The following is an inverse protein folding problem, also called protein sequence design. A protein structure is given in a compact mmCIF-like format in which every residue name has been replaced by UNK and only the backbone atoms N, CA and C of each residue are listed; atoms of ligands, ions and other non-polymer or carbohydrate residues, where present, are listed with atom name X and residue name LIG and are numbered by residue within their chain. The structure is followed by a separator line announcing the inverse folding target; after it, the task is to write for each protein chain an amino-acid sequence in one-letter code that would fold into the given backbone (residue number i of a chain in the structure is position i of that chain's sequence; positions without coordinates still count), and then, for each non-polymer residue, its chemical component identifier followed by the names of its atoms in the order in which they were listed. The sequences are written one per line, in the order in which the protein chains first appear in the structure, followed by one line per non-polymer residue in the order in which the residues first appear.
data_IF_098269039055
#
_entry.id   IF_098269039055
#
_cell.length_a   1.000
_cell.length_b   1.000
_cell.length_c   1.000
_cell.angle_alpha   90.00
_cell.angle_beta   90.00
_cell.angle_gamma   90.00
#
_symmetry.space_group_name_H-M   'P 1'
#
loop_
_entity.id
_entity.type
_entity.pdbx_description
1 polymer ?
#
# COMPACT_ATOMS: atom_id res chain seq x y z
N UNK A 1 20.85 3.19 -17.71
CA UNK A 1 21.67 2.55 -17.42
C UNK A 1 21.91 1.18 -18.60
N UNK A 2 22.92 1.33 -19.31
CA UNK A 2 22.95 0.19 -20.47
C UNK A 2 22.82 -1.45 -19.93
N UNK A 3 22.16 -2.10 -19.81
CA UNK A 3 22.32 -3.24 -19.42
C UNK A 3 22.36 -4.52 -20.88
N UNK A 4 24.10 -4.57 -20.65
CA UNK A 4 24.54 -6.16 -21.78
C UNK A 4 23.43 -6.93 -22.16
N UNK A 5 23.23 -7.19 -23.67
CA UNK A 5 21.99 -7.65 -24.06
C UNK A 5 22.60 -9.40 -24.35
N UNK A 6 23.72 -9.47 -23.72
CA UNK A 6 24.75 -10.76 -23.94
C UNK A 6 24.94 -12.34 -23.05
N UNK A 7 24.06 -11.97 -21.62
CA UNK A 7 23.63 -13.40 -21.14
C UNK A 7 23.03 -13.62 -20.47
N UNK A 8 21.21 -13.82 -21.55
CA UNK A 8 19.75 -14.16 -20.59
C UNK A 8 20.29 -15.82 -20.62
N UNK A 9 20.42 -15.90 -18.94
CA UNK A 9 20.23 -17.65 -18.66
C UNK A 9 18.83 -17.68 -18.37
N UNK A 10 18.28 -19.00 -18.95
CA UNK A 10 16.79 -19.11 -18.79
C UNK A 10 16.71 -19.88 -17.59
N UNK A 11 15.65 -19.17 -16.38
CA UNK A 11 16.10 -19.71 -15.20
C UNK A 11 14.47 -20.24 -14.56
N UNK A 12 13.95 -21.26 -13.81
CA UNK A 12 12.68 -21.24 -13.58
C UNK A 12 12.16 -20.06 -13.03
N UNK A 13 10.69 -20.27 -12.74
CA UNK A 13 9.52 -19.08 -12.32
C UNK A 13 9.85 -19.09 -10.89
N UNK A 14 9.86 -20.27 -10.33
CA UNK A 14 10.27 -20.10 -8.69
C UNK A 14 11.53 -19.53 -8.21
N UNK A 15 12.87 -20.24 -8.96
CA UNK A 15 14.33 -19.72 -8.89
C UNK A 15 13.95 -18.35 -8.73
N UNK A 16 13.36 -17.60 -9.77
CA UNK A 16 13.18 -16.50 -10.20
C UNK A 16 12.27 -15.25 -8.72
N UNK A 17 11.35 -16.13 -8.27
CA UNK A 17 10.76 -15.77 -7.26
C UNK A 17 11.76 -15.35 -6.26
N UNK A 18 12.32 -16.82 -5.95
CA UNK A 18 13.32 -16.62 -4.62
C UNK A 18 14.66 -15.84 -4.49
N UNK A 19 14.90 -15.81 -6.01
CA UNK A 19 16.16 -14.82 -6.39
C UNK A 19 16.02 -13.16 -5.90
N UNK A 20 14.53 -13.07 -6.75
CA UNK A 20 13.88 -11.43 -6.51
C UNK A 20 12.68 -11.48 -5.45
N UNK A 21 13.31 -11.59 -4.20
CA UNK A 21 12.06 -11.51 -2.99
C UNK A 21 11.87 -9.61 -3.32
N UNK A 22 12.47 -9.03 -3.47
CA UNK A 22 11.75 -7.25 -4.00
C UNK A 22 10.47 -7.41 -4.56
N UNK A 23 10.17 -8.61 -5.54
CA UNK A 23 8.76 -8.53 -6.48
C UNK A 23 7.79 -8.98 -5.56
N UNK A 24 7.87 -10.20 -4.29
CA UNK A 24 6.91 -10.93 -3.95
C UNK A 24 6.81 -9.11 -2.60
N UNK A 25 7.63 -8.76 -1.67
CA UNK A 25 7.46 -7.73 -1.34
C UNK A 25 6.90 -6.14 -1.96
N UNK A 26 6.65 -6.43 -2.67
CA UNK A 26 6.62 -5.04 -3.76
C UNK A 26 4.61 -5.43 -3.93
N UNK A 27 4.64 -6.74 -4.85
CA UNK A 27 3.11 -6.95 -4.50
C UNK A 27 2.44 -6.85 -3.15
N UNK A 28 3.09 -7.23 -2.26
CA UNK A 28 2.38 -7.36 -1.05
C UNK A 28 2.43 -6.46 -0.47
N UNK A 29 3.38 -4.98 -0.65
CA UNK A 29 3.15 -3.62 -0.42
C UNK A 29 1.71 -2.75 -1.14
N UNK A 30 1.71 -2.98 -2.63
CA UNK A 30 0.27 -3.01 -2.89
C UNK A 30 -1.06 -3.18 -2.74
N UNK A 31 -1.03 -4.61 -2.39
CA UNK A 31 -2.28 -4.89 -1.59
C UNK A 31 -2.29 -4.62 0.07
N UNK A 32 -1.37 -4.48 0.79
CA UNK A 32 -1.58 -3.84 2.08
C UNK A 32 -1.94 -2.57 1.71
N UNK A 33 -1.51 -1.64 1.30
CA UNK A 33 -2.13 0.22 0.56
C UNK A 33 -3.33 0.06 0.09
N UNK A 34 -3.26 -0.43 -0.98
CA UNK A 34 -4.75 -0.73 -1.19
C UNK A 34 -5.92 -1.18 -0.20
N UNK A 35 -6.39 -2.29 0.54
CA UNK A 35 -6.73 -2.29 2.26
C UNK A 35 -6.71 -1.53 3.32
N UNK A 36 -5.33 -0.64 3.58
CA UNK A 36 -5.56 0.36 4.68
C UNK A 36 -5.99 1.18 3.96
N UNK A 37 -5.90 1.69 2.88
CA UNK A 37 -6.91 2.95 2.37
C UNK A 37 -8.20 2.60 2.75
N UNK A 38 -8.51 1.47 2.13
CA UNK A 38 -9.55 0.81 2.33
C UNK A 38 -10.58 0.77 3.48
N UNK A 39 -9.64 0.65 4.23
CA UNK A 39 -10.25 -0.20 5.59
C UNK A 39 -10.72 1.40 6.34
N UNK A 40 -9.31 2.06 6.15
CA UNK A 40 -9.37 3.50 6.33
C UNK A 40 -10.70 4.61 6.41
N UNK A 41 -11.32 4.31 5.06
CA UNK A 41 -12.36 4.64 4.40
C UNK A 41 -13.64 4.25 4.95
N UNK A 42 -13.87 2.79 5.13
CA UNK A 42 -15.02 2.28 6.15
C UNK A 42 -15.06 2.84 7.46
N UNK A 43 -13.75 2.76 8.12
CA UNK A 43 -13.15 3.56 9.43
C UNK A 43 -14.04 5.03 9.84
N UNK A 44 -13.76 5.56 8.94
CA UNK A 44 -14.56 7.17 8.59
C UNK A 44 -16.22 6.90 8.31
N UNK A 45 -16.09 5.77 7.97
CA UNK A 45 -17.94 5.32 7.48
C UNK A 45 -18.84 5.31 8.11
N UNK A 46 -18.06 4.32 9.45
CA UNK A 46 -19.22 4.02 10.42
C UNK A 46 -18.82 5.02 11.52
N UNK A 47 -17.60 5.47 12.03
CA UNK A 47 -17.40 6.83 12.80
C UNK A 47 -18.64 7.94 12.52
N UNK A 48 -19.07 8.05 10.94
CA UNK A 48 -19.88 9.14 11.06
C UNK A 48 -21.47 9.01 10.93
N UNK A 49 -21.78 7.36 10.43
CA UNK A 49 -23.06 6.64 10.22
C UNK A 49 -23.49 6.24 11.08
N UNK A 50 -22.54 5.47 12.18
CA UNK A 50 -22.99 4.56 13.60
C UNK A 50 -21.83 4.70 14.57
N UNK A 51 -21.82 6.38 15.16
CA UNK A 51 -21.13 6.78 16.33
C UNK A 51 -21.60 5.95 17.18
N UNK A 52 -22.34 5.59 17.71
CA UNK A 52 -22.72 4.69 18.91
C UNK A 52 -21.74 3.62 18.71
N UNK A 53 -21.84 2.60 17.29
CA UNK A 53 -20.88 1.62 17.32
C UNK A 53 -19.59 2.17 17.79
N UNK A 54 -19.27 2.90 17.23
CA UNK A 54 -17.84 3.59 17.90
C UNK A 54 -17.61 3.78 19.03
N UNK A 55 -18.70 4.47 19.75
CA UNK A 55 -17.93 4.55 21.08
C UNK A 55 -18.31 3.28 22.20
N UNK A 56 -18.77 2.11 21.66
CA UNK A 56 -19.25 0.88 22.27
C UNK A 56 -18.05 0.02 22.11
N UNK A 57 -17.66 -0.27 20.41
CA UNK A 57 -16.82 -1.03 20.34
C UNK A 57 -15.58 -0.65 18.80
N UNK A 58 -15.99 0.69 19.04
CA UNK A 58 -14.75 1.07 17.82
C UNK A 58 -13.10 -0.10 17.83
N UNK A 59 -12.77 -0.22 18.87
CA UNK A 59 -11.38 -0.75 19.00
C UNK A 59 -11.73 -2.22 18.76
N UNK A 60 -12.52 -2.88 18.39
CA UNK A 60 -12.79 -4.09 17.82
C UNK A 60 -13.29 -3.70 16.46
N UNK A 61 -14.39 -2.86 16.29
CA UNK A 61 -14.40 -2.94 14.79
C UNK A 61 -13.37 -2.66 13.54
N UNK A 62 -12.27 -1.22 14.01
CA UNK A 62 -11.02 -1.19 13.85
C UNK A 62 -10.33 -2.40 13.68
N UNK A 63 -9.66 -2.69 14.78
CA UNK A 63 -9.23 -4.48 14.75
C UNK A 63 -9.26 -5.40 13.60
N UNK A 64 -10.68 -5.46 13.99
CA UNK A 64 -11.07 -6.43 12.89
C UNK A 64 -10.84 -6.50 11.61
N UNK A 65 -11.11 -4.90 11.09
CA UNK A 65 -10.27 -4.73 9.75
C UNK A 65 -9.05 -4.79 9.32
N UNK A 66 -8.87 -4.72 10.52
CA UNK A 66 -6.89 -4.50 10.39
C UNK A 66 -6.41 -6.32 10.18
N UNK A 67 -7.21 -7.01 10.78
CA UNK A 67 -6.83 -8.17 10.63
C UNK A 67 -7.37 -8.97 9.61
N UNK A 68 -8.75 -8.59 9.12
CA UNK A 68 -9.38 -8.85 7.47
C UNK A 68 -8.11 -8.31 6.65
N UNK A 69 -7.68 -7.51 6.43
CA UNK A 69 -7.29 -7.15 5.57
C UNK A 69 -5.49 -8.07 5.66
N UNK A 70 -4.77 -8.25 6.66
CA UNK A 70 -3.83 -8.79 6.82
C UNK A 70 -3.93 -10.26 6.73
N UNK A 71 -5.19 -11.09 6.78
CA UNK A 71 -5.60 -12.34 6.60
C UNK A 71 -5.59 -12.06 4.79
N UNK A 72 -6.27 -11.16 4.25
CA UNK A 72 -6.57 -11.26 3.04
C UNK A 72 -5.10 -10.91 2.03
N UNK A 73 -4.17 -9.97 1.99
CA UNK A 73 -2.66 -10.03 2.43
C UNK A 73 -2.22 -11.59 2.19
N UNK A 74 -2.34 -12.36 3.37
CA UNK A 74 -1.39 -13.47 3.17
C UNK A 74 -2.16 -14.65 2.36
N UNK A 75 -3.22 -14.20 1.89
CA UNK A 75 -4.09 -15.46 1.04
C UNK A 75 -3.69 -15.14 -0.13
N UNK A 76 -3.02 -13.86 -0.50
CA UNK A 76 -2.93 -13.14 -1.91
C UNK A 76 -1.77 -13.65 -2.26
N UNK A 77 -0.80 -13.62 -1.45
CA UNK A 77 0.42 -13.75 -1.26
C UNK A 77 0.83 -15.51 -1.25
N UNK A 78 0.45 -16.14 -0.88
CA UNK A 78 0.07 -17.25 -0.71
C UNK A 78 -0.26 -17.84 -1.82
N UNK A 79 -1.39 -17.34 -2.33
CA UNK A 79 -2.00 -17.66 -3.63
C UNK A 79 -0.76 -17.57 -5.02
N UNK A 80 -0.11 -16.75 -4.70
CA UNK A 80 0.84 -16.28 -6.19
C UNK A 80 1.87 -16.96 -5.88
N UNK A 81 2.62 -17.47 -4.87
CA UNK A 81 3.30 -18.32 -4.18
C UNK A 81 2.87 -19.83 -5.10
N UNK A 82 1.78 -20.85 -4.55
CA UNK A 82 1.45 -21.82 -5.02
C UNK A 82 1.28 -21.45 -6.72
N UNK A 83 0.81 -21.06 -7.52
CA UNK A 83 0.84 -20.87 -8.78
C UNK A 83 2.22 -20.71 -9.44
N UNK A 84 2.89 -19.96 -8.84
CA UNK A 84 4.41 -19.60 -9.38
C UNK A 84 4.90 -21.32 -8.92
N UNK A 85 4.80 -22.30 -7.89
CA UNK A 85 5.20 -23.50 -7.99
C UNK A 85 4.49 -24.30 -8.97
N UNK A 86 3.80 -24.17 -9.23
CA UNK A 86 2.18 -25.02 -9.86
C UNK A 86 2.98 -24.78 -11.46
N UNK A 87 3.41 -24.02 -11.95
CA UNK A 87 3.70 -23.60 -13.14
C UNK A 87 5.35 -23.60 -13.30
N UNK A 88 6.05 -24.35 -12.54
CA UNK A 88 7.82 -24.18 -12.76
C UNK A 88 7.76 -25.30 -13.60
N UNK A 89 7.05 -26.10 -14.53
CA UNK A 89 7.07 -26.83 -15.33
C UNK A 89 8.52 -26.21 -16.10
N UNK A 90 9.39 -27.02 -16.59
CA UNK A 90 10.89 -27.04 -17.43
C UNK A 90 10.61 -26.42 -18.84
N UNK A 91 8.90 -26.61 -19.26
CA UNK A 91 8.48 -25.67 -20.91
C UNK A 91 8.18 -23.91 -20.12
N UNK A 92 8.33 -23.68 -18.54
CA UNK A 92 7.91 -21.97 -18.21
C UNK A 92 9.39 -21.43 -17.86
N UNK A 93 10.39 -21.73 -19.02
CA UNK A 93 11.84 -20.74 -18.31
C UNK A 93 11.24 -19.38 -18.81
N UNK A 94 12.03 -18.33 -17.92
CA UNK A 94 11.42 -16.97 -18.22
C UNK A 94 13.25 -16.44 -18.32
N UNK A 95 13.36 -15.16 -18.97
CA UNK A 95 14.23 -14.60 -19.25
C UNK A 95 14.98 -13.85 -17.74
N UNK A 96 16.10 -14.16 -17.06
CA UNK A 96 17.13 -13.26 -15.88
C UNK A 96 16.40 -12.24 -15.45
N UNK A 97 15.82 -11.60 -16.32
CA UNK A 97 15.06 -10.07 -16.38
C UNK A 97 14.49 -10.36 -15.11
N UNK A 98 13.32 -11.60 -14.73
CA UNK A 98 12.81 -12.14 -13.52
C UNK A 98 11.37 -10.59 -13.48
N UNK A 99 10.58 -10.17 -14.52
CA UNK A 99 9.98 -9.77 -14.89
C UNK A 99 8.34 -10.36 -14.46
N UNK A 100 7.71 -9.63 -13.39
CA UNK A 100 6.79 -10.14 -12.79
C UNK A 100 5.43 -10.33 -13.69
N UNK A 101 5.40 -10.01 -14.55
CA UNK A 101 4.31 -10.85 -15.59
C UNK A 101 4.96 -12.02 -16.14
N UNK A 102 5.66 -12.87 -16.19
CA UNK A 102 5.96 -14.05 -16.74
C UNK A 102 6.27 -14.80 -15.71
N UNK A 103 6.72 -14.79 -14.25
CA UNK A 103 6.68 -15.33 -13.17
C UNK A 103 5.51 -16.16 -12.59
N UNK A 104 4.53 -15.16 -12.99
CA UNK A 104 3.19 -15.76 -12.38
C UNK A 104 2.22 -15.92 -12.96
N UNK A 105 1.16 -16.98 -13.21
CA UNK A 105 0.21 -17.47 -14.66
C UNK A 105 -0.63 -16.22 -14.83
N UNK A 106 -1.00 -15.89 -16.38
CA UNK A 106 -1.70 -14.80 -16.77
C UNK A 106 -2.92 -14.47 -16.51
N UNK A 107 -3.61 -15.77 -15.79
CA UNK A 107 -5.10 -15.95 -15.37
C UNK A 107 -4.96 -15.16 -14.14
N UNK A 108 -4.38 -15.74 -12.70
CA UNK A 108 -3.69 -15.16 -11.96
C UNK A 108 -3.54 -13.31 -11.71
N UNK A 109 -2.45 -13.27 -12.78
CA UNK A 109 -2.04 -11.45 -12.60
C UNK A 109 -3.23 -10.87 -13.38
N UNK A 110 -4.42 -11.16 -14.44
CA UNK A 110 -5.34 -10.61 -14.56
C UNK A 110 -6.24 -10.69 -13.57
N UNK A 111 -6.64 -11.42 -12.65
CA UNK A 111 -8.00 -11.47 -11.50
C UNK A 111 -6.83 -10.75 -10.36
N UNK A 112 -6.15 -11.14 -10.03
CA UNK A 112 -5.05 -10.13 -8.97
C UNK A 112 -5.45 -8.65 -9.48
N UNK A 113 -4.74 -7.96 -10.40
CA UNK A 113 -4.89 -6.64 -10.68
C UNK A 113 -6.61 -6.21 -10.73
N UNK A 114 -7.23 -7.07 -11.77
CA UNK A 114 -8.79 -6.85 -11.63
C UNK A 114 -9.25 -6.45 -10.44
N UNK A 115 -9.04 -7.02 -8.94
CA UNK A 115 -9.36 -7.05 -7.56
C UNK A 115 -8.58 -5.77 -7.18
N UNK A 116 -7.75 -5.62 -7.31
CA UNK A 116 -7.10 -4.28 -6.74
C UNK A 116 -7.60 -3.40 -7.29
N UNK A 117 -8.13 -3.13 -8.62
CA UNK A 117 -8.29 -2.10 -9.33
C UNK A 117 -9.73 -1.76 -9.40
N UNK A 118 -10.81 -3.02 -9.02
CA UNK A 118 -11.91 -2.87 -8.39
C UNK A 118 -12.12 -2.35 -6.95
N UNK A 119 -11.10 -3.19 -6.05
CA UNK A 119 -11.30 -1.91 -4.91
C UNK A 119 -10.60 -0.43 -4.80
N UNK A 120 -10.02 -0.09 -5.18
CA UNK A 120 -9.59 1.29 -5.40
C UNK A 120 -10.73 2.09 -6.15
N UNK A 121 -11.40 1.30 -7.05
CA UNK A 121 -12.80 2.41 -7.22
C UNK A 121 -13.51 2.39 -5.67
N UNK A 122 -13.72 1.36 -5.40
CA UNK A 122 -15.22 0.77 -4.67
C UNK A 122 -14.49 2.01 -3.36
N UNK A 123 -13.61 1.73 -3.01
CA UNK A 123 -12.37 2.95 -2.02
C UNK A 123 -12.82 4.35 -2.47
N UNK A 124 -12.80 4.48 -4.05
CA UNK A 124 -12.75 6.41 -3.78
C UNK A 124 -14.58 6.31 -4.06
N UNK A 125 -15.20 5.75 -4.47
CA UNK A 125 -17.13 6.14 -4.07
C UNK A 125 -17.05 5.94 -2.98
N UNK A 126 -16.85 4.95 -2.06
CA UNK A 126 -17.27 4.92 -0.47
C UNK A 126 -16.56 5.91 0.07
N UNK A 127 -15.38 6.60 -0.33
CA UNK A 127 -14.83 8.06 -0.13
C UNK A 127 -15.42 9.62 0.15
N UNK A 128 -16.09 9.32 -1.03
CA UNK A 128 -16.97 10.64 -1.66
C UNK A 128 -18.32 10.38 -1.17
N UNK A 129 -19.16 9.36 -1.24
CA UNK A 129 -20.07 9.68 0.13
C UNK A 129 -19.91 10.05 1.37
N UNK A 130 -18.36 9.57 1.74
CA UNK A 130 -18.39 9.72 3.37
C UNK A 130 -18.30 11.39 3.45
N UNK A 131 -17.43 12.30 2.32
CA UNK A 131 -17.57 13.24 2.36
C UNK A 131 -18.45 14.17 2.14
N UNK A 132 -19.30 13.59 1.42
CA UNK A 132 -20.99 14.30 1.28
C UNK A 132 -21.19 14.02 2.26
N UNK A 133 -21.68 13.18 3.73
CA UNK A 133 -22.20 12.53 4.33
C UNK A 133 -21.70 13.73 5.41
N UNK A 134 -20.39 13.98 5.50
CA UNK A 134 -19.91 14.66 6.48
C UNK A 134 -20.34 16.24 6.57
N UNK A 135 -19.98 16.50 4.67
CA UNK A 135 -21.09 17.97 4.31
C UNK A 135 -22.04 18.62 4.88
N UNK A 136 -22.93 17.51 4.61
CA UNK A 136 -24.58 17.35 4.88
C UNK A 136 -24.61 17.66 6.80
N UNK A 137 -24.01 16.83 7.46
CA UNK A 137 -24.01 16.86 8.70
C UNK A 137 -23.39 18.01 9.53
N UNK A 138 -22.11 18.78 8.86
CA UNK A 138 -21.94 19.77 9.11
C UNK A 138 -23.04 21.03 8.79
N UNK A 139 -23.34 20.60 8.06
CA UNK A 139 -24.39 21.86 8.06
C UNK A 139 -25.90 21.69 9.06
N UNK A 140 -25.84 20.88 9.95
CA UNK A 140 -27.47 20.08 10.64
C UNK A 140 -26.50 20.14 12.17
N UNK A 141 -25.16 20.92 12.45
CA UNK A 141 -24.94 20.32 13.96
C UNK A 141 -24.92 21.44 14.48
N UNK A 142 -24.60 21.13 15.67
CA UNK A 142 -24.70 22.22 17.12
C UNK A 142 -23.68 22.57 17.66
N UNK A 143 -23.24 23.41 18.59
CA UNK A 143 -21.73 23.78 18.23
C UNK A 143 -20.50 23.06 19.16
N UNK A 144 -20.91 21.83 19.52
CA UNK A 144 -20.31 20.76 20.11
C UNK A 144 -19.74 19.56 19.34
N UNK A 145 -20.69 19.33 18.19
CA UNK A 145 -20.52 18.14 17.32
C UNK A 145 -19.98 19.17 15.82
N UNK A 146 -19.82 20.22 15.79
CA UNK A 146 -19.40 21.03 14.97
C UNK A 146 -17.95 20.84 15.03
N UNK A 147 -17.48 20.98 16.67
CA UNK A 147 -15.87 21.00 16.92
C UNK A 147 -15.29 19.52 16.25
N UNK A 148 -16.00 18.63 16.60
CA UNK A 148 -15.65 16.92 16.62
C UNK A 148 -15.21 16.79 14.94
N UNK A 149 -16.47 17.30 14.12
CA UNK A 149 -16.61 17.08 13.23
C UNK A 149 -15.45 18.02 12.09
N UNK A 150 -14.99 19.03 12.76
CA UNK A 150 -13.72 19.63 12.50
C UNK A 150 -12.74 19.19 12.39
N UNK A 151 -12.30 18.37 13.55
CA UNK A 151 -11.33 17.61 13.32
C UNK A 151 -11.19 16.56 12.24
N UNK A 152 -12.15 16.20 12.27
CA UNK A 152 -12.25 14.63 11.61
C UNK A 152 -12.24 15.39 10.32
N UNK A 153 -12.63 16.24 9.56
CA UNK A 153 -12.34 16.81 8.07
C UNK A 153 -10.97 16.75 7.78
N UNK A 154 -10.34 17.21 9.42
CA UNK A 154 -8.85 17.53 8.63
C UNK A 154 -8.12 16.17 8.70
N UNK A 155 -8.71 15.66 9.22
CA UNK A 155 -8.00 13.94 9.22
C UNK A 155 -8.88 13.43 7.66
N UNK A 156 -9.78 13.69 7.21
CA UNK A 156 -10.49 13.29 6.11
C UNK A 156 -10.04 14.00 4.82
N UNK A 157 -9.33 15.41 5.30
CA UNK A 157 -8.44 15.83 4.06
C UNK A 157 -7.32 15.37 3.68
N UNK A 158 -6.48 14.61 4.49
CA UNK A 158 -5.36 13.93 4.91
C UNK A 158 -5.59 12.71 4.37
N UNK A 159 -6.55 11.75 4.82
CA UNK A 159 -6.81 10.68 3.71
C UNK A 159 -7.41 10.54 2.18
N UNK A 160 -8.06 11.83 1.72
CA UNK A 160 -8.09 12.11 0.50
C UNK A 160 -6.50 12.66 -0.31
N UNK A 161 -5.75 13.05 0.19
CA UNK A 161 -4.56 13.13 -0.22
C UNK A 161 -3.89 11.48 -0.92
N UNK A 162 -4.23 10.72 0.35
CA UNK A 162 -3.75 9.41 0.12
C UNK A 162 -4.49 8.49 -0.87
N UNK A 163 -5.91 8.81 -0.93
CA UNK A 163 -6.96 8.01 -1.70
C UNK A 163 -6.46 8.61 -3.26
N UNK A 164 -6.40 9.38 -3.27
CA UNK A 164 -6.00 10.50 -4.80
C UNK A 164 -4.67 10.10 -5.11
N UNK A 165 -3.60 9.89 -4.49
CA UNK A 165 -2.62 9.35 -4.82
C UNK A 165 -2.43 8.56 -5.26
N UNK A 166 -2.56 7.40 -4.08
CA UNK A 166 -2.78 5.58 -4.71
C UNK A 166 -3.72 6.14 -6.02
N UNK A 167 -5.28 6.26 -6.11
CA UNK A 167 -5.45 6.29 -7.92
C UNK A 167 -4.72 6.18 -9.04
N UNK A 168 -3.86 7.71 -8.72
CA UNK A 168 -3.31 8.63 -9.80
C UNK A 168 -1.74 7.46 -9.88
N UNK A 169 -1.42 6.98 -8.49
CA UNK A 169 0.35 6.75 -9.21
C UNK A 169 0.09 4.92 -9.11
N UNK A 170 -1.31 4.20 -8.61
CA UNK A 170 -0.85 2.90 -8.68
C UNK A 170 -2.30 2.70 -9.00
N UNK A 171 -3.78 2.73 -9.15
CA UNK A 171 -5.00 2.13 -9.86
C UNK A 171 -4.67 2.63 -11.32
N UNK A 172 -4.14 3.92 -11.55
CA UNK A 172 -4.27 4.31 -13.05
C UNK A 172 -3.27 3.40 -13.80
N UNK A 173 -2.05 3.47 -13.36
CA UNK A 173 -1.13 2.54 -14.20
C UNK A 173 -1.83 0.92 -14.47
N UNK A 174 -1.92 0.40 -13.27
CA UNK A 174 -2.43 -1.46 -13.22
C UNK A 174 -3.90 -1.28 -14.17
N UNK A 175 -4.66 -0.35 -14.32
CA UNK A 175 -6.15 -0.17 -15.28
C UNK A 175 -5.09 -0.22 -16.49
N UNK A 176 -4.17 1.16 -16.86
CA UNK A 176 -3.50 0.95 -18.26
C UNK A 176 -2.72 -0.36 -18.55
N UNK A 177 -2.20 -0.96 -18.05
CA UNK A 177 -1.74 -2.76 -18.05
C UNK A 177 -2.91 -3.25 -18.35
N UNK A 178 -3.97 -3.33 -17.79
CA UNK A 178 -4.62 -4.56 -17.72
C UNK A 178 -5.55 -4.04 -19.09
N UNK A 179 -5.74 -3.07 -20.32
CA UNK A 179 -6.15 -2.52 -21.40
C UNK A 179 -4.98 -2.84 -21.98
N UNK A 180 -3.72 -2.70 -21.48
CA UNK A 180 -2.49 -3.03 -22.72
C UNK A 180 -2.54 -4.92 -22.88
N UNK A 181 -2.76 -5.67 -22.02
CA UNK A 181 -2.95 -6.89 -22.44
C UNK A 181 -3.86 -7.21 -22.92
N UNK A 182 -5.49 -7.00 -22.96
CA UNK A 182 -6.27 -7.26 -24.14
C UNK A 182 -6.72 -6.26 -25.11
N UNK A 183 -5.59 -5.32 -25.32
CA UNK A 183 -5.53 -4.26 -26.71
C UNK A 183 -4.26 -4.02 -26.85
N UNK A 184 -3.44 -5.11 -27.48
CA UNK A 184 -1.84 -5.30 -28.02
C UNK A 184 -1.51 -3.70 -29.14
N UNK A 185 -2.02 -3.29 -29.59
CA UNK A 185 -1.80 -2.19 -30.59
C UNK A 185 -1.49 -0.67 -29.80
N UNK A 186 -1.43 -0.85 -28.76
CA UNK A 186 -0.90 0.50 -27.97
C UNK A 186 0.31 0.06 -26.77
N UNK A 187 1.18 0.28 -27.40
CA UNK A 187 2.45 -0.27 -26.74
C UNK A 187 2.69 0.93 -26.15
N UNK A 188 2.14 0.40 -24.57
CA UNK A 188 2.69 1.01 -23.06
C UNK A 188 3.90 0.62 -22.54
N UNK A 189 4.98 1.30 -22.16
CA UNK A 189 6.16 0.33 -22.02
C UNK A 189 6.35 -0.35 -20.33
N UNK A 190 6.70 -1.10 -20.29
CA UNK A 190 6.69 -2.06 -19.17
C UNK A 190 7.42 -1.52 -18.33
N UNK A 191 9.10 -1.23 -18.49
CA UNK A 191 9.55 -0.67 -17.56
C UNK A 191 9.35 0.40 -16.56
N UNK A 192 8.19 1.65 -17.11
CA UNK A 192 8.11 2.47 -16.79
C UNK A 192 7.08 2.57 -15.91
N UNK A 193 5.79 1.24 -15.53
CA UNK A 193 5.54 0.86 -14.61
C UNK A 193 6.11 0.48 -13.26
N UNK A 194 6.83 -0.44 -13.16
CA UNK A 194 7.65 -0.96 -11.96
C UNK A 194 8.37 0.38 -11.18
N UNK A 195 8.21 1.20 -11.81
CA UNK A 195 9.18 2.87 -11.35
C UNK A 195 8.38 3.48 -10.67
N UNK A 196 7.47 3.69 -11.01
CA UNK A 196 5.96 4.54 -10.94
C UNK A 196 5.48 3.41 -9.88
N UNK A 197 5.58 2.27 -9.52
CA UNK A 197 4.90 1.64 -8.35
C UNK A 197 5.77 1.68 -7.26
N UNK A 198 7.07 1.78 -7.52
CA UNK A 198 8.09 1.89 -6.34
C UNK A 198 8.07 3.53 -6.05
N UNK A 199 7.79 4.44 -6.56
CA UNK A 199 7.65 5.84 -6.57
C UNK A 199 5.97 6.18 -5.48
N UNK A 200 4.36 5.38 -5.80
CA UNK A 200 4.06 5.11 -5.35
C UNK A 200 4.07 4.93 -4.37
N UNK A 201 4.96 4.02 -3.60
CA UNK A 201 4.98 3.06 -2.49
C UNK A 201 5.70 4.28 -1.36
N UNK A 202 6.78 4.53 -2.04
CA UNK A 202 7.82 5.80 -1.05
C UNK A 202 6.64 7.21 -0.90
N UNK A 203 5.89 7.78 -1.97
CA UNK A 203 5.01 8.23 -1.50
C UNK A 203 4.28 8.22 -0.53
N UNK A 204 2.98 7.36 -0.32
CA UNK A 204 2.48 7.02 0.27
C UNK A 204 2.86 6.51 1.81
N UNK A 205 4.12 6.16 1.79
CA UNK A 205 4.91 6.20 3.38
C UNK A 205 5.14 8.22 3.95
N UNK A 206 5.69 9.01 2.98
CA UNK A 206 6.15 10.07 3.06
C UNK A 206 4.70 10.62 3.47
N UNK A 207 4.11 10.75 2.70
CA UNK A 207 2.29 11.75 3.09
C UNK A 207 1.70 10.80 4.11
N UNK A 208 1.74 9.72 4.18
CA UNK A 208 1.06 9.28 5.66
C UNK A 208 2.57 9.89 6.92
N UNK A 209 3.28 9.61 6.52
CA UNK A 209 4.21 10.03 8.07
C UNK A 209 4.23 11.32 8.34
N UNK A 210 3.93 12.52 7.05
CA UNK A 210 4.00 13.88 7.49
C UNK A 210 2.17 14.20 7.57
N UNK A 211 1.45 13.45 7.88
CA UNK A 211 -0.14 13.71 7.45
C UNK A 211 -0.12 13.43 9.05
N UNK A 212 -0.21 11.74 9.70
CA UNK A 212 0.12 11.61 10.92
C UNK A 212 0.61 12.29 12.34
N UNK A 213 0.67 13.47 12.40
CA UNK A 213 1.37 14.22 13.58
C UNK A 213 1.25 12.80 15.01
N UNK A 214 0.57 12.14 15.07
CA UNK A 214 1.00 11.24 16.60
C UNK A 214 2.41 10.45 15.69
N UNK A 215 2.71 9.77 15.13
CA UNK A 215 3.17 9.31 14.67
C UNK A 215 4.73 10.06 14.04
N UNK A 216 4.49 10.88 13.38
CA UNK A 216 5.39 12.08 13.54
C UNK A 216 6.55 12.38 14.63
N UNK A 217 5.49 12.35 15.85
CA UNK A 217 5.76 13.16 17.19
C UNK A 217 6.38 11.66 17.73
N UNK A 218 6.10 10.36 17.69
CA UNK A 218 6.87 8.67 18.17
C UNK A 218 7.94 9.18 17.64
N UNK A 219 8.06 9.16 16.04
CA UNK A 219 9.19 8.82 15.16
C UNK A 219 10.37 10.33 15.93
N UNK A 220 9.85 11.10 15.62
CA UNK A 220 10.96 12.14 16.24
C UNK A 220 11.68 11.97 18.28
N UNK A 221 10.63 11.39 18.68
CA UNK A 221 10.70 11.05 20.31
C UNK A 221 11.57 9.64 20.29
N UNK A 222 11.53 8.64 19.30
CA UNK A 222 12.44 7.84 19.19
C UNK A 222 13.72 8.24 18.65
N UNK A 223 13.95 9.25 17.71
CA UNK A 223 15.34 9.50 17.05
C UNK A 223 15.78 10.03 18.08
N UNK A 224 15.05 11.42 19.07
CA UNK A 224 15.83 11.74 20.31
C UNK A 224 16.00 11.12 21.00
N UNK A 225 15.49 10.46 21.34
CA UNK A 225 16.32 9.06 22.34
C UNK A 225 17.56 8.15 21.53
N UNK A 226 17.60 7.90 20.42
CA UNK A 226 18.62 7.09 19.54
C UNK A 226 19.61 7.75 19.62
N UNK A 227 19.23 9.28 19.24
CA UNK A 227 20.49 10.76 19.48
C UNK A 227 21.29 10.89 20.56
N UNK A 228 20.42 10.80 21.80
CA UNK A 228 20.95 10.91 23.30
C UNK A 228 21.50 9.83 23.60
N UNK A 229 21.48 8.10 23.21
CA UNK A 229 21.90 6.91 23.36
C UNK A 229 23.15 7.05 22.47
N UNK A 230 23.57 7.88 20.95
CA UNK A 230 24.39 7.43 20.72
C UNK A 230 25.73 8.55 20.98
N UNK A 231 25.41 9.59 21.67
CA UNK A 231 25.62 10.85 22.28
C UNK A 231 26.22 10.42 23.87
N UNK A 232 25.60 9.60 24.32
CA UNK A 232 25.67 8.77 25.74
C UNK A 232 27.07 7.82 25.80
N UNK A 233 26.89 6.87 24.41
CA UNK A 233 27.54 5.74 24.06
C UNK A 233 29.26 6.16 23.48
N UNK A 234 29.17 7.37 23.01
CA UNK A 234 30.40 8.44 22.17
C UNK A 234 30.58 8.88 23.45
N UNK A 235 29.98 9.54 24.41
CA UNK A 235 30.71 10.17 25.95
C UNK A 235 31.81 8.95 26.85
N UNK A 236 31.25 7.88 26.85
CA UNK A 236 31.25 6.61 28.00
C UNK A 236 32.70 5.96 27.25
N UNK A 237 32.97 5.97 25.91
CA UNK A 237 33.80 5.55 24.91
C UNK A 237 35.32 6.19 25.66
N UNK A 238 34.68 7.85 25.11
CA UNK A 238 35.95 9.01 25.55
C UNK A 238 36.59 8.97 26.88
N UNK A 239 35.52 8.83 28.07
CA UNK A 239 36.43 8.32 29.57
C UNK A 239 36.89 7.11 29.66
N UNK A 240 36.73 5.98 28.88
CA UNK A 240 37.68 5.18 29.26
C UNK A 240 38.79 5.33 28.03
N UNK A 241 39.01 5.85 26.96
CA UNK A 241 40.67 6.24 26.52
C UNK A 241 41.41 7.20 27.55
N UNK A 242 40.31 7.83 28.46
CA UNK A 242 41.61 9.14 29.19
C UNK A 242 42.32 8.30 30.23
N UNK A 243 41.60 7.22 30.59
CA UNK A 243 41.80 6.81 32.46
C UNK A 243 42.96 5.59 32.08
#
# INVERSE_FOLDING_TARGET
LLLNHKNLILITTLQCMVHNLDLTLLQVGESCISLCIFAMSVDRFVAIHWPRIVQTYGNKVSNGLWIFALVFVGIDTTASWLFSVRFSEPQYVVLSSCLYKFTVDKAYYIIHYSICALLGYITIALYAFVMFAVKKKRSESDHVRSIQLKREAVIMRRVLILVISTFFLQNLPETLHLIDIFTPWIRLLPEDIFLMKCISLSLYANIYMLTHRKVTNAIKRALSKCSYRNVAVTAASTILLTS
#
